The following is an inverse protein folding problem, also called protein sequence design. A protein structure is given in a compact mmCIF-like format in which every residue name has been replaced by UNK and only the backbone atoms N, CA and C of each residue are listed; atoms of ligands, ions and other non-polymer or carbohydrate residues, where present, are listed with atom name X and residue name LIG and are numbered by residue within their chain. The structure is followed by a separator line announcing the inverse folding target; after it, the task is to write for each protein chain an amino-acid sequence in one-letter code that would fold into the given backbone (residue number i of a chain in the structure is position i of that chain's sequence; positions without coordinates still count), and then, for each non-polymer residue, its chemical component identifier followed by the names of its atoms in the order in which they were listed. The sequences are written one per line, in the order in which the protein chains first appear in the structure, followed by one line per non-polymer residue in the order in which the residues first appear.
data_IF_698691300270
#
_entry.id   IF_698691300270
#
_cell.length_a   1.000
_cell.length_b   1.000
_cell.length_c   1.000
_cell.angle_alpha   90.00
_cell.angle_beta   90.00
_cell.angle_gamma   90.00
#
_symmetry.space_group_name_H-M   'P 1'
#
loop_
_entity.id
_entity.type
_entity.pdbx_description
1 polymer ?
#
# COMPACT_ATOMS: atom_id res chain seq x y z
N UNK A 1 28.62 18.76 -7.33
CA UNK A 1 28.19 17.71 -6.16
C UNK A 1 27.38 16.67 -6.66
N UNK A 2 28.15 15.58 -6.46
CA UNK A 2 27.70 14.07 -6.80
C UNK A 2 26.64 13.93 -5.90
N UNK A 3 25.41 14.21 -6.23
CA UNK A 3 23.96 14.07 -5.58
C UNK A 3 24.60 12.38 -4.96
N UNK A 4 24.84 11.65 -3.72
CA UNK A 4 24.78 10.87 -2.63
C UNK A 4 22.89 9.91 -3.17
N UNK A 5 22.95 9.37 -4.39
CA UNK A 5 21.77 8.36 -4.29
C UNK A 5 21.66 7.41 -3.08
N UNK A 6 20.97 7.30 -1.94
CA UNK A 6 20.96 6.43 -1.15
C UNK A 6 20.49 5.14 -1.82
N UNK A 7 20.90 3.99 -1.71
CA UNK A 7 20.46 2.80 -2.38
C UNK A 7 19.42 2.69 -1.52
N UNK A 8 18.11 2.06 -2.41
CA UNK A 8 17.15 1.48 -1.99
C UNK A 8 17.25 0.25 -1.34
N UNK A 9 16.59 -0.07 -0.42
CA UNK A 9 16.92 -1.65 -0.09
C UNK A 9 15.29 -2.19 0.12
N UNK A 10 15.29 -3.55 -0.63
CA UNK A 10 13.94 -3.86 -0.71
C UNK A 10 13.79 -4.35 0.45
N UNK A 11 12.32 -4.58 0.60
CA UNK A 11 11.50 -5.33 1.97
C UNK A 11 11.17 -6.76 1.58
N UNK A 12 10.95 -6.93 0.07
CA UNK A 12 10.98 -8.51 -0.48
C UNK A 12 11.36 -8.69 -1.75
N UNK A 13 11.34 -9.41 -1.89
CA UNK A 13 11.85 -9.76 -3.31
C UNK A 13 10.94 -10.84 -3.85
N UNK A 14 10.95 -11.17 -5.30
CA UNK A 14 10.37 -12.27 -5.77
C UNK A 14 11.39 -12.73 -6.88
N UNK A 15 11.60 -13.98 -6.93
CA UNK A 15 12.87 -14.51 -8.05
C UNK A 15 11.67 -15.68 -9.06
N UNK A 16 12.40 -16.00 -9.99
CA UNK A 16 11.90 -17.40 -11.21
C UNK A 16 12.67 -18.38 -10.90
N UNK A 17 11.86 -19.22 -10.06
CA UNK A 17 12.34 -20.61 -10.04
C UNK A 17 12.25 -21.48 -11.74
N UNK A 18 13.10 -21.56 -12.38
CA UNK A 18 13.49 -22.33 -13.37
C UNK A 18 12.67 -24.18 -12.85
N UNK A 19 13.22 -24.16 -11.86
CA UNK A 19 12.93 -25.91 -12.09
C UNK A 19 11.36 -25.89 -11.68
N UNK A 20 10.55 -25.30 -11.10
CA UNK A 20 9.16 -25.19 -11.14
C UNK A 20 8.15 -24.89 -11.87
N UNK A 21 8.80 -23.76 -12.86
CA UNK A 21 7.61 -23.10 -13.21
C UNK A 21 7.53 -21.95 -13.04
N UNK A 22 8.04 -21.33 -11.31
CA UNK A 22 6.99 -20.59 -10.32
C UNK A 22 7.91 -19.48 -9.84
N UNK A 23 7.24 -18.06 -9.69
CA UNK A 23 7.37 -17.44 -8.62
C UNK A 23 7.78 -17.30 -7.78
N UNK A 24 8.77 -17.46 -6.96
CA UNK A 24 9.34 -17.44 -5.31
C UNK A 24 9.46 -15.99 -4.89
N UNK A 25 8.46 -16.06 -3.74
CA UNK A 25 8.52 -14.95 -3.35
C UNK A 25 9.17 -14.92 -1.59
N UNK A 26 9.78 -13.67 -1.36
CA UNK A 26 10.13 -13.61 -0.09
C UNK A 26 10.62 -12.14 0.39
N UNK A 27 10.66 -12.28 2.00
CA UNK A 27 10.56 -10.92 2.57
C UNK A 27 11.92 -11.23 3.14
N UNK A 28 12.77 -9.99 2.82
CA UNK A 28 14.15 -9.83 2.89
C UNK A 28 13.98 -9.21 4.73
N UNK A 29 14.54 -10.30 5.69
CA UNK A 29 13.98 -10.06 6.84
C UNK A 29 15.85 -8.94 6.96
N UNK A 30 14.96 -7.79 7.24
CA UNK A 30 15.88 -6.55 7.56
C UNK A 30 16.67 -6.72 8.59
N UNK A 31 17.70 -6.05 9.72
CA UNK A 31 18.40 -5.99 10.49
C UNK A 31 17.18 -6.90 12.00
N UNK A 32 16.41 -7.17 11.69
CA UNK A 32 15.41 -7.54 13.01
C UNK A 32 15.95 -8.92 13.82
N UNK A 33 16.51 -8.76 14.91
CA UNK A 33 16.74 -10.39 15.35
C UNK A 33 15.31 -11.30 15.86
N UNK A 34 15.67 -12.21 16.15
CA UNK A 34 14.55 -12.90 16.56
C UNK A 34 14.07 -12.76 17.85
N UNK A 35 13.22 -12.06 17.72
CA UNK A 35 12.42 -11.64 19.32
C UNK A 35 11.88 -12.59 20.03
N UNK A 36 12.19 -12.99 21.29
CA UNK A 36 11.44 -14.13 22.07
C UNK A 36 11.25 -13.42 23.46
N UNK A 37 10.17 -13.93 24.26
CA UNK A 37 10.20 -13.83 25.51
C UNK A 37 11.75 -14.23 26.27
N UNK A 38 11.97 -13.39 27.42
CA UNK A 38 13.26 -13.55 27.96
C UNK A 38 12.30 -14.71 29.38
N UNK A 39 12.78 -16.26 28.87
CA UNK A 39 12.53 -16.85 29.61
C UNK A 39 12.61 -17.13 31.38
N UNK A 40 13.65 -16.13 31.36
CA UNK A 40 13.32 -15.48 33.87
C UNK A 40 12.40 -14.79 33.68
N UNK A 41 11.73 -14.21 33.49
CA UNK A 41 10.71 -13.59 33.40
C UNK A 41 9.13 -14.33 33.77
N UNK A 42 8.98 -15.58 32.25
CA UNK A 42 8.12 -16.38 32.51
C UNK A 42 8.42 -17.49 33.22
N UNK A 43 9.82 -18.08 33.69
CA UNK A 43 9.46 -18.61 34.94
C UNK A 43 9.30 -17.89 36.69
N UNK A 44 9.65 -16.49 36.57
CA UNK A 44 9.14 -15.86 37.81
C UNK A 44 7.79 -15.65 38.11
N UNK A 45 7.49 -15.80 37.10
CA UNK A 45 5.10 -15.91 37.29
C UNK A 45 4.89 -17.32 37.53
N UNK A 46 6.00 -18.50 37.31
CA UNK A 46 5.45 -19.70 38.12
C UNK A 46 5.64 -19.69 39.33
N UNK A 47 6.80 -18.81 40.32
CA UNK A 47 7.29 -19.28 41.57
C UNK A 47 5.94 -19.11 42.39
N UNK A 48 5.94 -19.42 43.38
CA UNK A 48 5.14 -19.68 44.17
C UNK A 48 5.15 -18.35 45.33
N UNK A 49 6.43 -17.71 45.22
CA UNK A 49 6.34 -16.49 46.62
C UNK A 49 6.67 -15.53 45.89
N UNK A 50 6.19 -15.20 44.97
CA UNK A 50 5.66 -13.77 44.43
C UNK A 50 4.34 -12.84 45.04
N UNK A 51 5.18 -11.93 45.46
CA UNK A 51 4.01 -10.83 45.77
C UNK A 51 2.89 -10.92 44.44
N UNK A 52 1.11 -10.52 45.06
CA UNK A 52 0.32 -10.31 43.82
C UNK A 52 0.89 -9.30 43.30
N UNK A 53 1.02 -8.12 43.49
CA UNK A 53 1.07 -6.82 42.86
C UNK A 53 2.29 -7.32 41.40
N UNK A 54 3.31 -7.52 41.92
CA UNK A 54 4.27 -8.15 40.87
C UNK A 54 3.91 -8.90 39.99
N UNK A 55 3.25 -10.17 40.58
CA UNK A 55 2.81 -11.20 39.23
C UNK A 55 1.72 -10.54 38.28
N UNK A 56 0.77 -9.74 39.11
CA UNK A 56 0.16 -8.94 38.14
C UNK A 56 0.56 -8.03 36.96
N UNK A 57 1.56 -6.98 37.59
CA UNK A 57 2.74 -6.22 36.53
C UNK A 57 3.51 -7.24 35.82
N UNK A 58 4.25 -8.42 35.85
CA UNK A 58 4.74 -9.62 35.17
C UNK A 58 4.00 -9.94 33.85
N UNK A 59 2.66 -10.23 34.19
CA UNK A 59 1.42 -11.23 33.32
C UNK A 59 1.08 -10.05 32.14
N UNK A 60 1.31 -8.75 32.96
CA UNK A 60 0.38 -7.74 32.03
C UNK A 60 1.71 -7.82 30.83
N UNK A 61 2.50 -7.33 31.37
CA UNK A 61 3.90 -6.87 30.37
C UNK A 61 4.25 -8.08 29.59
N UNK A 62 4.47 -9.57 29.84
CA UNK A 62 4.55 -10.53 29.42
C UNK A 62 3.30 -10.67 28.02
N UNK A 63 2.36 -10.56 28.62
CA UNK A 63 1.43 -10.50 27.47
C UNK A 63 0.90 -9.37 26.28
N UNK A 64 1.55 -8.47 26.93
CA UNK A 64 1.98 -7.09 25.70
C UNK A 64 3.30 -7.32 24.83
N UNK A 65 4.34 -8.04 25.21
CA UNK A 65 5.48 -8.98 24.88
C UNK A 65 5.07 -9.95 23.83
N UNK A 66 4.25 -10.91 23.92
CA UNK A 66 3.76 -11.93 23.07
C UNK A 66 3.10 -10.92 21.74
N UNK A 67 1.82 -10.33 22.66
CA UNK A 67 0.73 -9.48 21.16
C UNK A 67 2.03 -8.58 20.40
N UNK A 68 3.07 -7.74 20.73
CA UNK A 68 4.05 -7.28 20.20
C UNK A 68 4.81 -8.22 19.19
N UNK A 69 5.09 -9.35 19.79
CA UNK A 69 6.06 -10.43 19.04
C UNK A 69 4.85 -11.37 17.62
N UNK A 70 3.86 -11.41 18.17
CA UNK A 70 2.42 -11.70 17.04
C UNK A 70 2.22 -10.73 16.27
N UNK A 71 1.72 -9.26 16.39
CA UNK A 71 1.89 -8.68 15.60
C UNK A 71 2.88 -8.26 14.24
N UNK A 72 4.03 -8.52 14.89
CA UNK A 72 4.81 -8.41 14.13
C UNK A 72 4.86 -9.66 13.17
N UNK A 73 5.28 -11.32 13.51
CA UNK A 73 4.89 -12.09 13.08
C UNK A 73 3.42 -11.74 11.73
N UNK A 74 2.55 -11.40 12.12
CA UNK A 74 1.28 -11.19 11.25
C UNK A 74 1.69 -10.14 10.02
N UNK A 75 2.69 -9.19 10.39
CA UNK A 75 2.89 -7.81 9.30
C UNK A 75 3.52 -8.68 8.52
N UNK A 76 4.40 -9.43 8.81
CA UNK A 76 5.40 -10.08 8.02
C UNK A 76 4.85 -11.32 7.08
N UNK A 77 3.71 -11.98 7.55
CA UNK A 77 2.98 -13.02 6.74
C UNK A 77 2.02 -12.25 5.99
N UNK A 78 1.37 -10.98 6.38
CA UNK A 78 0.69 -10.55 5.47
C UNK A 78 1.36 -9.60 4.09
N UNK A 79 2.31 -9.27 4.30
CA UNK A 79 3.39 -8.79 3.38
C UNK A 79 3.81 -9.74 2.23
N UNK A 80 4.66 -11.11 3.28
CA UNK A 80 4.31 -12.29 1.88
C UNK A 80 3.10 -12.29 1.44
N UNK A 81 2.02 -12.97 2.02
CA UNK A 81 0.87 -13.16 0.98
C UNK A 81 0.31 -11.66 -0.18
N UNK A 82 0.80 -11.01 0.67
CA UNK A 82 0.42 -10.23 -0.50
C UNK A 82 1.46 -9.81 -1.82
N UNK A 83 2.87 -10.16 -1.95
CA UNK A 83 3.98 -10.51 -2.66
C UNK A 83 3.56 -11.82 -3.21
N UNK A 84 3.44 -12.96 -2.84
CA UNK A 84 3.08 -13.88 -3.40
C UNK A 84 1.83 -13.39 -4.69
N UNK A 85 0.74 -12.85 -3.60
CA UNK A 85 -0.21 -12.77 -5.30
C UNK A 85 -0.12 -11.49 -6.69
N UNK A 86 0.66 -10.95 -5.57
CA UNK A 86 1.27 -9.76 -6.65
C UNK A 86 2.17 -10.34 -7.92
N UNK A 87 2.91 -11.56 -7.15
CA UNK A 87 4.06 -12.30 -8.34
C UNK A 87 3.64 -13.66 -9.62
N UNK A 88 1.94 -13.86 -8.57
CA UNK A 88 1.03 -14.28 -9.68
C UNK A 88 0.79 -13.49 -10.50
N UNK A 89 0.03 -12.94 -10.25
CA UNK A 89 -1.06 -12.03 -11.13
C UNK A 89 -0.25 -11.16 -12.29
N UNK A 90 0.83 -10.76 -11.72
CA UNK A 90 1.97 -10.01 -12.19
C UNK A 90 3.23 -10.78 -13.30
N UNK A 91 2.49 -12.18 -13.32
CA UNK A 91 3.50 -12.63 -14.33
C UNK A 91 4.01 -12.26 -15.95
N UNK A 92 3.26 -11.56 -16.50
CA UNK A 92 3.18 -11.17 -17.78
C UNK A 92 4.41 -10.03 -17.59
N UNK A 93 4.03 -9.27 -16.52
CA UNK A 93 4.98 -8.03 -16.16
C UNK A 93 6.49 -8.33 -15.79
N UNK A 94 6.54 -9.36 -15.29
CA UNK A 94 7.97 -10.41 -14.67
C UNK A 94 8.58 -10.36 -15.61
N UNK A 95 7.44 -11.51 -17.05
CA UNK A 95 8.48 -11.83 -18.01
C UNK A 95 8.89 -10.82 -19.11
N UNK A 96 7.96 -10.15 -19.53
CA UNK A 96 7.89 -9.32 -20.63
C UNK A 96 8.03 -7.54 -20.94
N UNK A 97 7.44 -7.17 -19.60
CA UNK A 97 8.12 -5.76 -19.06
C UNK A 97 6.78 -5.40 -19.09
N UNK A 98 7.35 -3.77 -18.69
CA UNK A 98 5.95 -2.64 -18.06
C UNK A 98 4.98 -2.69 -19.36
N UNK A 99 4.95 -2.41 -20.38
CA UNK A 99 3.63 -2.92 -21.11
C UNK A 99 2.35 -4.03 -20.57
N UNK A 100 3.08 -5.35 -20.04
CA UNK A 100 1.69 -6.20 -19.61
C UNK A 100 1.82 -6.07 -18.01
N UNK A 101 2.02 -5.11 -17.27
CA UNK A 101 1.04 -4.72 -16.10
C UNK A 101 -0.31 -5.19 -16.00
N UNK A 102 -0.51 -6.08 -15.33
CA UNK A 102 -1.63 -6.66 -15.35
C UNK A 102 -2.73 -5.56 -14.30
N UNK A 103 -4.14 -5.13 -14.64
CA UNK A 103 -4.77 -4.44 -13.47
C UNK A 103 -5.05 -5.06 -12.26
N UNK A 104 -4.88 -4.81 -11.14
CA UNK A 104 -4.74 -5.46 -9.69
C UNK A 104 -5.47 -4.58 -8.81
N UNK A 105 -6.64 -4.84 -8.60
CA UNK A 105 -7.25 -3.75 -7.59
C UNK A 105 -7.18 -3.95 -6.13
N UNK A 106 -7.01 -3.49 -5.13
CA UNK A 106 -6.47 -3.74 -3.92
C UNK A 106 -7.58 -4.34 -3.21
N UNK A 107 -8.71 -3.85 -3.48
CA UNK A 107 -10.17 -4.87 -3.25
C UNK A 107 -9.64 -6.46 -3.62
N UNK A 108 -9.40 -6.59 -4.51
CA UNK A 108 -9.54 -7.90 -4.76
C UNK A 108 -8.15 -8.94 -4.22
N UNK A 109 -7.49 -8.43 -3.94
CA UNK A 109 -6.46 -8.95 -3.24
C UNK A 109 -7.00 -8.91 -1.78
N UNK A 110 -7.65 -7.99 -1.30
CA UNK A 110 -8.00 -8.12 0.21
C UNK A 110 -9.00 -8.87 0.64
N UNK A 111 -10.51 -9.35 -0.66
CA UNK A 111 -11.12 -10.20 -0.62
C UNK A 111 -10.34 -11.73 -1.10
N UNK A 112 -8.79 -11.80 -1.38
CA UNK A 112 -8.61 -13.20 -1.62
C UNK A 112 -7.93 -13.66 -0.05
N UNK A 113 -7.39 -12.71 0.69
CA UNK A 113 -6.90 -12.83 1.92
C UNK A 113 -7.74 -12.80 3.14
N UNK A 114 -9.33 -12.29 3.02
CA UNK A 114 -9.75 -12.39 3.95
C UNK A 114 -9.81 -10.93 4.73
N UNK A 115 -9.01 -9.79 4.53
CA UNK A 115 -8.52 -8.93 5.08
C UNK A 115 -8.95 -7.34 4.80
N UNK A 116 -9.05 -6.66 5.76
CA UNK A 116 -9.88 -4.67 5.43
C UNK A 116 -9.04 -4.17 4.18
N UNK A 117 -9.54 -4.00 2.70
CA UNK A 117 -8.30 -2.88 1.82
C UNK A 117 -7.84 -2.06 2.74
N UNK A 118 -8.05 -1.12 3.74
CA UNK A 118 -7.00 -0.68 4.29
C UNK A 118 -5.48 -1.24 5.10
N UNK A 119 -6.10 -2.24 5.11
CA UNK A 119 -4.84 -3.26 5.76
C UNK A 119 -3.80 -3.84 4.28
N UNK A 120 -4.48 -4.02 3.50
CA UNK A 120 -3.37 -4.48 2.09
C UNK A 120 -2.98 -2.69 1.72
N UNK A 121 -3.56 -1.52 1.75
CA UNK A 121 -3.49 -0.55 1.60
C UNK A 121 -1.98 0.08 2.40
N UNK A 122 -2.06 -0.24 3.73
CA UNK A 122 -1.30 -0.01 4.89
C UNK A 122 0.07 -0.81 4.53
N UNK A 123 0.24 -2.37 4.54
CA UNK A 123 0.85 -3.09 4.23
C UNK A 123 1.77 -3.20 2.81
N UNK A 124 1.47 -2.32 1.65
CA UNK A 124 1.88 -2.08 0.52
C UNK A 124 2.58 -0.85 0.62
N UNK A 125 2.23 0.34 1.41
CA UNK A 125 2.80 1.59 1.89
C UNK A 125 4.37 1.47 1.98
N UNK A 126 5.01 2.43 0.94
CA UNK A 126 6.28 2.40 1.82
C UNK A 126 7.26 1.10 1.41
N UNK A 127 6.88 0.29 0.98
CA UNK A 127 7.62 -0.83 0.32
C UNK A 127 8.10 -1.26 -0.65
N UNK A 128 9.47 -1.64 -1.01
CA UNK A 128 9.64 -2.13 -2.22
C UNK A 128 10.03 -3.45 -2.32
N UNK A 129 10.12 -4.44 -3.81
CA UNK A 129 9.93 -5.16 -3.89
C UNK A 129 10.74 -5.42 -5.06
N UNK A 130 12.06 -6.20 -4.85
CA UNK A 130 13.17 -6.56 -5.81
C UNK A 130 12.24 -7.74 -6.84
N UNK A 131 12.54 -7.15 -8.22
CA UNK A 131 12.15 -8.38 -9.10
C UNK A 131 13.37 -8.64 -10.38
N UNK A 132 13.05 -9.54 -10.88
CA UNK A 132 14.10 -9.88 -12.02
C UNK A 132 14.56 -8.66 -13.04
N UNK A 133 13.27 -7.95 -13.24
CA UNK A 133 13.42 -6.65 -13.97
C UNK A 133 14.14 -5.37 -13.30
N UNK A 134 14.25 -5.89 -11.96
CA UNK A 134 14.36 -4.50 -10.72
C UNK A 134 14.09 -3.99 -9.93
N UNK A 135 14.26 -3.02 -9.08
CA UNK A 135 13.51 -2.91 -7.98
C UNK A 135 12.13 -1.77 -7.67
N UNK A 136 11.40 -2.19 -7.19
CA UNK A 136 9.90 -1.43 -7.71
C UNK A 136 9.30 -1.22 -6.72
N UNK A 137 8.76 0.12 -6.45
CA UNK A 137 7.70 0.58 -4.96
C UNK A 137 6.26 -0.45 -5.35
N UNK A 138 6.38 -1.71 -4.13
CA UNK A 138 5.07 -2.70 -4.35
C UNK A 138 4.10 -2.30 -4.51
N UNK A 139 3.58 -0.86 -4.48
CA UNK A 139 2.54 0.05 -4.58
C UNK A 139 2.04 -0.01 -6.43
N UNK A 140 3.33 0.25 -6.65
CA UNK A 140 2.79 -0.20 -8.70
C UNK A 140 2.24 -1.02 -9.10
N UNK A 141 1.85 -2.20 -8.15
CA UNK A 141 1.59 -3.43 -9.22
C UNK A 141 0.02 -3.12 -9.19
N UNK A 142 -0.64 -2.37 -8.24
CA UNK A 142 -2.02 -2.04 -7.86
C UNK A 142 -2.40 -0.74 -8.66
N UNK A 143 -2.56 -0.99 -9.69
CA UNK A 143 -3.84 0.36 -10.63
C UNK A 143 -5.18 0.06 -9.66
N UNK A 144 -5.39 1.19 -9.65
CA UNK A 144 -6.78 1.95 -8.76
C UNK A 144 -7.85 1.73 -9.64
N UNK A 145 -8.88 0.14 -10.05
CA UNK A 145 -10.20 0.72 -10.20
C UNK A 145 -10.91 0.96 -9.25
N UNK A 146 -11.51 2.26 -9.71
CA UNK A 146 -12.45 2.87 -8.81
C UNK A 146 -13.49 2.63 -9.61
N UNK A 147 -14.24 1.39 -8.55
CA UNK A 147 -15.28 0.96 -9.39
C UNK A 147 -16.62 1.74 -9.94
N UNK A 148 -16.38 2.02 -11.23
CA UNK A 148 -17.25 2.56 -11.91
C UNK A 148 -18.08 1.66 -12.76
N UNK A 149 -19.49 1.92 -12.67
CA UNK A 149 -20.00 0.78 -12.85
C UNK A 149 -20.87 0.16 -13.76
N UNK A 150 -19.91 1.56 -14.86
CA UNK A 150 -20.28 1.29 -16.63
C UNK A 150 -19.21 1.13 -16.96
N UNK A 151 -18.44 -0.39 -17.15
CA UNK A 151 -17.41 -0.43 -18.58
C UNK A 151 -16.56 0.64 -18.98
N UNK A 152 -15.65 0.79 -18.13
CA UNK A 152 -14.10 1.56 -18.62
C UNK A 152 -12.98 1.57 -17.32
N UNK A 153 -12.21 0.42 -17.30
CA UNK A 153 -11.03 0.34 -15.79
C UNK A 153 -10.27 2.22 -16.68
N UNK A 154 -10.68 3.36 -16.05
CA UNK A 154 -9.45 4.23 -16.37
C UNK A 154 -8.83 4.28 -15.75
N UNK A 155 -7.29 4.33 -15.96
CA UNK A 155 -6.42 4.41 -15.30
C UNK A 155 -6.18 5.80 -14.55
N UNK A 156 -5.23 5.88 -13.54
CA UNK A 156 -5.40 6.96 -12.51
C UNK A 156 -4.83 8.31 -13.43
N UNK A 157 -3.55 7.93 -14.15
CA UNK A 157 -3.09 9.18 -14.94
C UNK A 157 -4.07 9.67 -16.14
N UNK A 158 -5.31 8.85 -16.40
CA UNK A 158 -6.55 9.19 -17.63
C UNK A 158 -7.34 9.94 -16.40
N UNK A 159 -7.61 9.56 -15.25
CA UNK A 159 -8.51 10.65 -14.39
C UNK A 159 -7.58 12.11 -13.82
N UNK A 160 -6.40 12.01 -13.51
CA UNK A 160 -5.69 13.12 -13.68
C UNK A 160 -5.45 14.22 -14.61
N UNK A 161 -5.37 13.57 -15.88
CA UNK A 161 -5.51 14.27 -17.15
C UNK A 161 -6.95 14.59 -17.41
N UNK A 162 -8.26 13.85 -17.39
CA UNK A 162 -9.61 14.66 -17.14
C UNK A 162 -9.67 15.45 -16.05
N UNK A 163 -9.25 15.58 -15.45
CA UNK A 163 -9.32 16.64 -13.74
C UNK A 163 -8.60 17.90 -14.49
N UNK A 164 -7.22 17.68 -15.10
CA UNK A 164 -6.71 19.26 -15.86
C UNK A 164 -7.39 19.37 -16.87
N UNK A 165 -8.26 19.06 -17.68
CA UNK A 165 -9.18 19.82 -18.74
C UNK A 165 -10.34 20.03 -18.19
N UNK A 166 -10.68 19.64 -17.18
CA UNK A 166 -12.20 20.67 -16.29
C UNK A 166 -11.56 21.61 -16.21
N UNK A 167 -10.02 21.84 -15.43
CA UNK A 167 -10.16 22.63 -15.01
C UNK A 167 -9.38 23.73 -15.95
N UNK A 168 -9.01 23.45 -16.93
CA UNK A 168 -8.47 24.51 -17.97
C UNK A 168 -9.27 25.02 -18.81
N UNK A 169 -10.68 24.33 -18.68
CA UNK A 169 -11.94 24.95 -19.34
C UNK A 169 -12.85 25.27 -18.13
N UNK A 170 -12.41 25.77 -17.31
CA UNK A 170 -13.31 26.40 -16.21
C UNK A 170 -13.21 28.24 -16.67
N UNK A 171 -14.59 28.39 -16.04
CA UNK A 171 -14.36 29.94 -16.23
C UNK A 171 -13.83 30.72 -14.67
N UNK A 172 -12.75 31.04 -15.17
CA UNK A 172 -11.95 32.02 -14.16
C UNK A 172 -12.55 32.74 -13.15
N UNK A 173 -13.77 33.57 -13.77
CA UNK A 173 -14.18 34.82 -12.80
C UNK A 173 -15.32 33.12 -11.81
N UNK A 174 -15.31 32.53 -12.09
CA UNK A 174 -16.13 31.54 -11.13
C UNK A 174 -15.35 30.27 -11.14
N UNK A 175 -13.91 29.79 -10.58
CA UNK A 175 -13.13 28.51 -10.53
C UNK A 175 -14.43 27.40 -9.72
N UNK A 176 -14.42 26.54 -10.20
CA UNK A 176 -15.04 25.16 -9.48
C UNK A 176 -14.46 24.80 -8.48
N UNK A 177 -15.47 24.14 -7.29
CA UNK A 177 -14.87 23.48 -5.70
C UNK A 177 -14.81 22.30 -6.18
N UNK A 178 -13.49 22.13 -5.11
CA UNK A 178 -13.47 20.29 -5.05
C UNK A 178 -14.71 19.53 -5.20
N UNK A 179 -15.77 20.02 -4.89
CA UNK A 179 -17.12 19.44 -4.64
C UNK A 179 -17.58 19.57 -6.18
N UNK A 180 -17.23 20.94 -7.24
CA UNK A 180 -18.35 20.49 -8.39
C UNK A 180 -17.57 19.71 -9.33
N UNK A 181 -15.57 19.66 -9.01
CA UNK A 181 -14.88 19.07 -9.86
C UNK A 181 -15.46 17.41 -9.75
N UNK A 182 -15.73 16.95 -8.15
CA UNK A 182 -15.79 15.61 -8.40
C UNK A 182 -17.33 15.52 -9.42
N UNK A 183 -18.28 16.29 -9.07
CA UNK A 183 -19.64 16.71 -9.45
C UNK A 183 -19.44 15.78 -11.70
N UNK A 184 -18.54 17.03 -11.93
CA UNK A 184 -18.40 17.53 -13.37
C UNK A 184 -17.29 16.02 -13.73
N UNK A 185 -16.27 15.03 -12.74
CA UNK A 185 -15.85 13.88 -13.25
C UNK A 185 -17.13 12.86 -13.48
N UNK A 186 -18.24 13.03 -11.94
CA UNK A 186 -19.19 11.82 -12.49
C UNK A 186 -20.19 12.12 -13.52
N UNK A 187 -20.40 13.14 -13.59
CA UNK A 187 -21.06 13.64 -15.17
C UNK A 187 -20.71 13.13 -16.46
N UNK A 188 -19.45 12.80 -16.31
CA UNK A 188 -18.40 12.13 -17.36
C UNK A 188 -18.20 10.36 -17.30
N UNK A 189 -19.10 9.69 -15.76
CA UNK A 189 -18.93 8.54 -15.82
C UNK A 189 -17.81 8.05 -14.89
N UNK A 190 -17.09 9.26 -14.36
CA UNK A 190 -15.97 9.27 -13.20
C UNK A 190 -16.54 9.21 -11.95
N UNK A 191 -16.62 8.72 -11.33
CA UNK A 191 -17.54 8.42 -9.86
C UNK A 191 -15.76 8.41 -8.31
N UNK A 192 -15.42 9.86 -7.96
CA UNK A 192 -14.91 10.17 -7.18
C UNK A 192 -15.48 10.99 -6.13
N UNK A 193 -14.39 10.62 -5.06
CA UNK A 193 -15.00 11.13 -3.95
C UNK A 193 -13.86 12.50 -4.05
N UNK A 194 -14.89 13.89 -3.34
CA UNK A 194 -13.81 14.94 -2.81
C UNK A 194 -13.03 15.26 -2.37
N UNK A 195 -12.51 13.78 -1.68
CA UNK A 195 -10.79 13.67 -0.73
C UNK A 195 -10.03 13.42 -1.97
N UNK A 196 -10.11 12.85 -2.85
CA UNK A 196 -9.57 12.26 -4.26
C UNK A 196 -9.30 13.16 -5.07
N UNK A 197 -9.94 13.83 -5.52
CA UNK A 197 -10.32 14.84 -6.07
C UNK A 197 -9.14 16.07 -5.67
N UNK A 198 -9.03 16.18 -4.22
CA UNK A 198 -8.13 17.26 -3.58
C UNK A 198 -6.99 16.50 -3.82
N UNK A 199 -6.47 14.92 -3.69
CA UNK A 199 -5.43 14.49 -3.71
C UNK A 199 -4.66 14.73 -5.10
N UNK A 200 -5.35 14.47 -6.18
CA UNK A 200 -4.94 14.95 -7.22
C UNK A 200 -4.41 16.41 -8.01
N UNK A 201 -5.80 17.33 -7.34
CA UNK A 201 -5.50 18.71 -7.80
C UNK A 201 -3.96 19.00 -7.11
N UNK A 202 -3.77 18.48 -5.62
CA UNK A 202 -2.37 18.92 -5.01
C UNK A 202 -1.19 18.03 -5.98
N UNK A 203 -1.57 16.52 -6.13
CA UNK A 203 -0.34 16.15 -7.37
C UNK A 203 -0.11 16.96 -8.68
N UNK A 204 -1.09 17.49 -9.07
CA UNK A 204 -1.30 18.38 -10.45
C UNK A 204 -0.53 19.54 -10.38
N UNK A 205 -0.45 20.23 -8.81
CA UNK A 205 -0.03 21.99 -8.81
C UNK A 205 -1.28 22.40 -8.72
N UNK A 206 -2.46 22.32 -8.87
CA UNK A 206 -3.37 23.33 -8.92
C UNK A 206 -3.46 23.32 -7.78
N UNK A 207 -3.94 25.40 -7.74
CA UNK A 207 -4.17 25.87 -6.11
C UNK A 207 -5.73 25.46 -5.93
N UNK A 208 -6.02 25.90 -4.58
CA UNK A 208 -7.29 25.76 -4.44
C UNK A 208 -8.53 26.30 -5.22
N UNK A 209 -10.15 26.86 -5.71
CA UNK A 209 -10.67 27.55 -6.09
C UNK A 209 -10.36 29.08 -5.80
N UNK A 210 -10.62 29.25 -4.59
CA UNK A 210 -10.17 30.83 -4.22
C UNK A 210 -8.91 31.51 -4.58
N UNK A 211 -7.95 30.58 -5.05
CA UNK A 211 -6.62 30.77 -5.28
C UNK A 211 -6.54 30.93 -7.11
N UNK A 212 -7.33 30.68 -7.65
CA UNK A 212 -7.81 30.24 -9.20
C UNK A 212 -9.07 31.34 -9.44
N UNK A 213 -9.48 32.33 -9.11
CA UNK A 213 -10.07 33.34 -9.48
C UNK A 213 -8.99 34.35 -9.77
N UNK A 214 -9.78 35.14 -11.73
CA UNK A 214 -9.41 36.32 -12.03
C UNK A 214 -10.62 36.73 -12.34
N UNK A 215 -10.23 38.54 -11.68
CA UNK A 215 -11.01 39.37 -11.71
C UNK A 215 -11.40 40.19 -13.13
#
# INVERSE_FOLDING_TARGET
MSETVLPVIPDAFIDYDESNDRYLSGIRDGNLPPLRLCAQYDKMLHEKDIDESAKKFLQRNINSARWIIEAIGQRRTTLLSVVEIVADRQRDFLEQGDEFLRPLPMTEVADMLGIHVATVSRTVSDKWVQTPRGIFPLRRFFSGGTDSHHGGQMSWDAVKARLQDIVNNEDKTKPFSDEMLASKLKEQGIEIARRTVVKYRQQLGIPAARLRKEY
#
